data_IF_069198680125
#
_entry.id   IF_069198680125
#
_cell.length_a   1.000
_cell.length_b   1.000
_cell.length_c   1.000
_cell.angle_alpha   90.00
_cell.angle_beta   90.00
_cell.angle_gamma   90.00
#
_symmetry.space_group_name_H-M   'P 1'
#
loop_
_entity.id
_entity.type
_entity.pdbx_description
1 polymer ?
#
# COMPACT_ATOMS: atom_id res chain seq x y z
N UNK A 1 -26.64 14.78 26.77
CA UNK A 1 -25.36 15.10 26.28
C UNK A 1 -24.44 13.68 26.17
N UNK A 2 -24.56 13.28 24.90
CA UNK A 2 -23.41 12.15 24.53
C UNK A 2 -22.12 12.26 24.67
N UNK A 3 -21.46 11.45 26.19
CA UNK A 3 -20.43 11.68 26.75
C UNK A 3 -19.65 10.94 25.51
N UNK A 4 -18.17 11.52 25.21
CA UNK A 4 -16.80 10.74 24.54
C UNK A 4 -17.23 9.43 25.01
N UNK A 5 -16.83 9.17 26.38
CA UNK A 5 -16.94 8.02 27.03
C UNK A 5 -17.89 6.37 26.02
N UNK A 6 -19.70 7.53 25.66
CA UNK A 6 -20.23 6.22 26.05
C UNK A 6 -20.18 6.33 24.43
N UNK A 7 -19.51 6.70 23.52
CA UNK A 7 -19.39 6.48 22.31
C UNK A 7 -18.62 5.35 22.09
N UNK A 8 -17.74 5.56 22.52
CA UNK A 8 -16.32 4.54 22.50
C UNK A 8 -17.14 2.69 23.03
N UNK A 9 -17.83 2.87 24.27
CA UNK A 9 -18.53 2.32 25.47
C UNK A 9 -19.60 1.82 24.78
N UNK A 10 -20.30 2.11 23.54
CA UNK A 10 -21.18 2.00 22.86
C UNK A 10 -21.29 0.88 22.65
N UNK A 11 -22.24 -0.65 23.12
CA UNK A 11 -22.74 -2.21 22.67
C UNK A 11 -22.44 -1.97 21.00
N UNK A 12 -22.99 -1.22 20.17
CA UNK A 12 -22.64 -1.51 18.93
C UNK A 12 -21.11 -1.24 18.41
N UNK A 13 -20.70 -0.10 19.00
CA UNK A 13 -19.13 0.10 18.52
C UNK A 13 -18.39 -1.28 18.83
N UNK A 14 -18.72 -1.44 20.25
CA UNK A 14 -17.69 -3.15 20.61
C UNK A 14 -18.07 -4.14 19.85
N UNK A 15 -19.45 -4.11 18.96
CA UNK A 15 -19.76 -5.79 17.97
C UNK A 15 -19.61 -4.96 16.83
N UNK A 16 -19.72 -4.13 16.25
CA UNK A 16 -18.61 -3.66 15.07
C UNK A 16 -17.16 -3.93 14.91
N UNK A 17 -16.55 -2.77 15.85
CA UNK A 17 -15.25 -3.29 16.16
C UNK A 17 -14.35 -4.26 16.17
N UNK A 18 -15.05 -5.47 16.71
CA UNK A 18 -14.97 -7.25 16.94
C UNK A 18 -15.13 -7.93 15.66
N UNK A 19 -16.32 -7.41 14.92
CA UNK A 19 -16.59 -7.99 13.40
C UNK A 19 -15.50 -7.65 12.41
N UNK A 20 -15.57 -6.26 12.24
CA UNK A 20 -14.21 -5.51 11.92
C UNK A 20 -13.08 -5.58 11.96
N UNK A 21 -12.40 -6.36 12.76
CA UNK A 21 -11.01 -6.85 13.29
C UNK A 21 -11.20 -8.44 13.13
N UNK A 22 -11.71 -8.95 12.73
CA UNK A 22 -11.69 -10.41 11.97
C UNK A 22 -11.98 -10.38 10.81
N UNK A 23 -12.78 -9.53 10.53
CA UNK A 23 -12.46 -9.06 8.82
C UNK A 23 -11.39 -8.62 8.14
N UNK A 24 -10.97 -8.07 8.65
CA UNK A 24 -9.20 -7.27 8.20
C UNK A 24 -8.29 -8.15 8.65
N UNK A 25 -8.35 -9.28 9.54
CA UNK A 25 -7.33 -10.71 9.70
C UNK A 25 -7.74 -11.73 8.61
N UNK A 26 -8.54 -11.19 7.86
CA UNK A 26 -8.55 -12.45 7.11
C UNK A 26 -8.13 -11.73 5.76
N UNK A 27 -7.88 -10.41 5.28
CA UNK A 27 -7.00 -10.38 3.95
C UNK A 27 -5.53 -10.15 4.07
N UNK A 28 -5.22 -10.11 3.01
CA UNK A 28 -3.58 -10.57 2.84
C UNK A 28 -2.82 -9.02 3.37
N UNK A 29 -1.86 -9.09 3.75
CA UNK A 29 -1.22 -8.38 4.92
C UNK A 29 -1.38 -8.61 6.30
N UNK A 30 -2.37 -8.89 7.13
CA UNK A 30 -2.90 -8.81 8.46
C UNK A 30 -3.07 -10.81 8.53
N UNK A 31 -2.28 -10.59 10.12
CA UNK A 31 -2.53 -12.21 10.44
C UNK A 31 -3.51 -12.35 11.87
N UNK A 32 -3.92 -13.16 12.49
CA UNK A 32 -5.08 -13.51 13.37
C UNK A 32 -4.22 -12.95 14.52
N UNK A 33 -2.88 -12.90 14.94
CA UNK A 33 -2.35 -11.95 16.00
C UNK A 33 -2.53 -11.04 16.01
N UNK A 34 -2.83 -9.91 15.10
CA UNK A 34 -2.82 -8.60 14.84
C UNK A 34 -4.43 -8.16 15.40
N UNK A 35 -5.48 -8.94 15.71
CA UNK A 35 -6.68 -8.75 16.02
C UNK A 35 -7.09 -7.71 17.24
N UNK A 36 -5.81 -8.12 18.30
CA UNK A 36 -6.65 -7.07 19.00
C UNK A 36 -6.02 -5.77 19.20
N UNK A 37 -5.00 -6.13 18.62
CA UNK A 37 -4.24 -4.57 17.98
C UNK A 37 -5.29 -3.65 16.95
N UNK A 38 -5.47 -4.20 16.27
CA UNK A 38 -6.65 -3.76 15.65
C UNK A 38 -7.66 -3.30 16.05
N UNK A 39 -8.24 -3.80 17.27
CA UNK A 39 -9.28 -3.45 18.03
C UNK A 39 -8.92 -2.44 18.93
N UNK A 40 -8.01 -2.39 19.43
CA UNK A 40 -6.95 -1.44 20.05
C UNK A 40 -7.11 0.28 19.36
N UNK A 41 -6.62 -0.19 18.02
CA UNK A 41 -6.58 0.94 16.90
C UNK A 41 -7.80 1.20 16.74
N UNK A 42 -8.41 0.99 16.49
CA UNK A 42 -10.41 1.25 15.85
C UNK A 42 -10.80 2.00 17.31
N UNK A 43 -10.50 1.53 18.48
CA UNK A 43 -11.18 1.92 20.01
C UNK A 43 -10.94 3.55 20.24
N UNK A 44 -9.16 3.62 19.74
CA UNK A 44 -8.44 4.66 19.52
C UNK A 44 -8.74 6.07 18.71
N UNK A 45 -8.56 5.76 17.52
CA UNK A 45 -9.40 5.90 16.47
C UNK A 45 -10.70 6.77 16.57
N UNK A 46 -11.74 5.82 17.16
CA UNK A 46 -13.35 6.36 17.95
C UNK A 46 -13.36 7.03 18.83
N UNK A 47 -12.19 7.09 19.96
CA UNK A 47 -11.97 8.14 21.09
C UNK A 47 -11.83 9.48 20.33
N UNK A 48 -10.60 9.16 19.23
CA UNK A 48 -10.13 10.59 19.17
C UNK A 48 -11.22 11.43 17.87
N UNK A 49 -11.83 11.16 17.07
CA UNK A 49 -12.69 11.21 16.16
C UNK A 49 -14.20 11.47 17.02
N UNK A 50 -14.67 11.08 18.02
CA UNK A 50 -15.71 11.70 18.66
C UNK A 50 -15.57 12.65 19.32
N UNK A 51 -14.79 13.87 18.85
CA UNK A 51 -14.84 14.93 19.24
C UNK A 51 -15.55 15.59 18.15
N UNK A 52 -15.72 14.87 16.97
CA UNK A 52 -16.39 15.47 16.16
C UNK A 52 -17.79 15.21 15.76
N UNK A 53 -17.91 14.29 16.46
CA UNK A 53 -19.32 14.33 16.52
C UNK A 53 -20.52 15.11 16.91
N UNK A 54 -21.39 15.62 15.89
CA UNK A 54 -22.13 16.15 16.17
C UNK A 54 -24.04 16.09 15.84
N UNK A 55 -24.69 16.02 17.49
CA UNK A 55 -25.76 14.84 17.32
C UNK A 55 -26.49 15.94 16.81
N UNK A 56 -26.65 17.12 16.35
CA UNK A 56 -27.14 17.27 15.31
C UNK A 56 -27.33 17.21 13.79
N UNK A 57 -26.21 16.77 13.57
CA UNK A 57 -26.25 16.13 12.38
C UNK A 57 -26.44 14.71 11.77
N UNK A 58 -26.43 14.11 13.08
CA UNK A 58 -26.39 12.56 12.57
C UNK A 58 -26.98 11.60 13.55
N UNK A 59 -26.89 10.65 13.65
CA UNK A 59 -27.01 9.44 14.80
C UNK A 59 -25.97 8.58 15.03
N UNK A 60 -25.62 8.31 16.56
CA UNK A 60 -24.30 7.66 16.69
C UNK A 60 -23.91 6.80 16.20
N UNK A 61 -24.97 5.75 15.21
CA UNK A 61 -24.42 4.58 14.64
C UNK A 61 -23.70 4.81 13.62
N UNK A 62 -24.36 5.61 12.80
CA UNK A 62 -23.82 6.01 11.75
C UNK A 62 -22.43 7.14 11.30
N UNK A 63 -22.18 7.68 12.43
CA UNK A 63 -21.07 8.36 12.85
C UNK A 63 -19.98 7.11 13.03
N UNK A 64 -20.14 6.59 14.13
CA UNK A 64 -19.40 5.18 14.40
C UNK A 64 -19.10 4.08 13.43
N UNK A 65 -20.06 3.76 12.07
CA UNK A 65 -19.58 3.26 10.89
C UNK A 65 -18.55 4.14 9.94
N UNK A 66 -18.84 5.71 10.02
CA UNK A 66 -18.09 5.76 9.23
C UNK A 66 -16.88 6.11 9.36
N UNK A 67 -16.62 6.41 11.05
CA UNK A 67 -15.56 6.47 11.53
C UNK A 67 -14.62 5.40 11.30
N UNK A 68 -15.12 3.91 11.85
CA UNK A 68 -14.52 2.75 11.71
C UNK A 68 -13.95 2.99 10.07
N UNK A 69 -14.85 2.71 9.22
CA UNK A 69 -14.81 2.86 7.72
C UNK A 69 -13.38 3.35 7.63
N UNK A 70 -13.27 4.76 7.86
CA UNK A 70 -12.51 5.35 7.27
C UNK A 70 -10.55 5.07 8.46
N UNK A 71 -11.18 4.60 8.94
CA UNK A 71 -9.87 3.88 9.54
C UNK A 71 -9.52 2.58 9.01
N UNK A 72 -10.29 1.67 8.84
CA UNK A 72 -9.67 0.51 7.94
C UNK A 72 -9.02 0.75 6.64
N UNK A 73 -9.93 1.58 5.86
CA UNK A 73 -9.07 2.21 5.01
C UNK A 73 -7.76 2.33 5.00
N UNK A 74 -7.42 3.73 5.56
CA UNK A 74 -6.34 4.05 6.14
C UNK A 74 -5.45 3.07 6.33
N UNK A 75 -5.89 1.76 7.29
CA UNK A 75 -4.60 0.79 8.34
C UNK A 75 -4.40 -0.08 6.59
N UNK A 76 -5.36 -0.38 6.04
CA UNK A 76 -5.31 -1.19 4.91
C UNK A 76 -4.47 -0.11 3.13
N UNK A 77 -4.35 0.78 3.82
CA UNK A 77 -3.29 1.27 2.64
C UNK A 77 -1.65 1.17 3.39
N UNK A 78 -1.95 1.95 4.71
CA UNK A 78 -0.42 1.91 5.44
C UNK A 78 0.03 -0.06 5.19
N UNK A 79 -0.48 -0.92 5.68
CA UNK A 79 -0.32 -2.35 5.36
C UNK A 79 -0.13 -2.77 4.04
N UNK A 80 -0.45 -1.75 2.88
CA UNK A 80 -0.07 -2.51 1.87
C UNK A 80 1.07 -1.70 1.63
N UNK A 81 1.18 -0.69 1.83
CA UNK A 81 2.79 0.66 1.46
C UNK A 81 3.44 -0.03 2.28
N UNK A 82 3.48 -0.56 3.62
CA UNK A 82 4.37 -2.20 4.22
C UNK A 82 4.95 -2.95 3.67
N UNK A 83 3.90 -3.73 3.02
CA UNK A 83 4.20 -4.80 2.15
C UNK A 83 4.36 -4.41 0.62
N UNK A 84 4.85 -3.52 0.17
CA UNK A 84 5.60 -3.23 -0.93
C UNK A 84 7.15 -3.11 -0.22
N UNK A 85 7.75 -2.16 1.04
CA UNK A 85 8.71 -1.79 1.04
C UNK A 85 9.48 -3.25 1.89
N UNK A 86 8.84 -4.11 2.67
CA UNK A 86 9.53 -5.54 3.40
C UNK A 86 8.71 -6.97 2.32
N UNK A 87 8.24 -6.65 1.69
CA UNK A 87 7.93 -7.89 0.60
C UNK A 87 8.76 -8.31 -0.15
N UNK A 88 10.27 -7.95 -0.47
CA UNK A 88 11.15 -7.93 -1.17
C UNK A 88 12.42 -7.52 0.31
N UNK A 89 12.69 -8.66 0.80
CA UNK A 89 13.73 -8.10 1.26
C UNK A 89 15.00 -7.88 0.30
N UNK A 90 15.40 -6.38 -0.08
CA UNK A 90 15.89 -6.30 -1.04
C UNK A 90 17.22 -6.87 -1.39
N UNK A 91 17.52 -7.83 -2.18
CA UNK A 91 18.82 -8.37 -1.90
C UNK A 91 19.77 -7.43 -2.72
N UNK A 92 20.95 -6.98 -1.75
CA UNK A 92 21.46 -6.40 -2.64
C UNK A 92 22.48 -6.88 -3.92
N UNK A 93 22.48 -6.28 -4.69
CA UNK A 93 23.39 -6.76 -5.93
C UNK A 93 24.71 -6.78 -6.18
N UNK A 94 25.15 -6.14 -5.26
CA UNK A 94 26.61 -6.27 -4.90
C UNK A 94 27.13 -7.35 -4.29
N UNK A 95 26.16 -7.11 -3.25
CA UNK A 95 26.55 -8.80 -2.47
C UNK A 95 26.23 -10.10 -2.81
N UNK A 96 25.38 -9.98 -3.14
CA UNK A 96 24.60 -11.71 -4.37
C UNK A 96 25.53 -12.07 -4.96
N UNK A 97 26.13 -12.99 -4.81
CA UNK A 97 27.56 -13.60 -5.49
C UNK A 97 26.69 -14.63 -6.51
N UNK A 98 26.91 -14.87 -7.57
CA UNK A 98 26.04 -16.03 -8.88
C UNK A 98 27.00 -16.81 -9.16
N UNK A 99 26.61 -18.33 -9.13
CA UNK A 99 27.95 -18.93 -9.37
C UNK A 99 27.29 -19.36 -10.79
N UNK A 100 28.53 -19.33 -12.03
CA UNK A 100 28.11 -19.72 -13.39
C UNK A 100 28.40 -20.97 -13.87
N UNK A 101 28.60 -21.87 -12.78
CA UNK A 101 29.10 -23.25 -12.78
C UNK A 101 30.10 -23.61 -13.64
N UNK A 102 30.97 -23.18 -13.71
CA UNK A 102 32.67 -22.91 -14.35
C UNK A 102 33.27 -22.72 -12.98
N UNK A 103 32.90 -22.56 -11.70
CA UNK A 103 33.99 -22.34 -10.67
C UNK A 103 34.17 -20.54 -10.11
N UNK A 104 34.15 -19.63 -11.07
CA UNK A 104 33.66 -18.05 -11.25
C UNK A 104 32.27 -17.94 -10.58
N UNK A 105 32.49 -17.00 -9.90
CA UNK A 105 31.62 -15.94 -9.14
C UNK A 105 31.93 -14.87 -9.47
N UNK A 106 30.55 -13.88 -9.82
CA UNK A 106 30.30 -12.78 -10.04
C UNK A 106 29.50 -12.27 -9.00
N UNK A 107 29.08 -10.56 -8.77
CA UNK A 107 28.17 -10.01 -8.30
C UNK A 107 27.20 -10.25 -9.26
N UNK A 108 25.82 -10.57 -8.77
CA UNK A 108 24.42 -10.35 -9.20
C UNK A 108 24.11 -9.19 -10.16
N UNK A 109 24.81 -8.09 -9.91
CA UNK A 109 24.76 -6.45 -10.20
C UNK A 109 25.48 -6.43 -11.68
N UNK A 110 26.77 -7.42 -12.05
CA UNK A 110 27.65 -7.43 -13.11
C UNK A 110 26.56 -8.39 -14.13
N UNK A 111 25.68 -9.43 -13.56
CA UNK A 111 25.23 -10.38 -14.58
C UNK A 111 23.65 -9.67 -15.39
N UNK A 112 23.08 -8.30 -14.91
CA UNK A 112 22.17 -8.22 -14.75
C UNK A 112 22.10 -6.77 -15.71
N UNK A 113 22.58 -6.79 -17.19
CA UNK A 113 22.90 -5.62 -17.72
C UNK A 113 21.82 -5.06 -17.85
N UNK A 114 21.89 -3.71 -18.42
CA UNK A 114 20.37 -2.87 -18.36
C UNK A 114 19.87 -3.07 -19.46
N UNK A 115 19.89 -3.97 -20.78
CA UNK A 115 18.82 -4.62 -21.80
C UNK A 115 18.38 -5.63 -21.09
N UNK A 116 18.53 -6.19 -20.18
CA UNK A 116 17.65 -7.14 -19.78
C UNK A 116 16.31 -6.36 -18.90
N UNK A 117 16.63 -5.21 -18.25
CA UNK A 117 15.70 -4.75 -17.65
C UNK A 117 14.45 -4.02 -18.61
N UNK A 118 15.33 -3.27 -19.55
CA UNK A 118 14.28 -2.80 -20.88
C UNK A 118 13.37 -3.82 -21.55
N UNK A 119 13.90 -5.04 -21.78
CA UNK A 119 13.95 -5.80 -22.27
C UNK A 119 12.12 -6.86 -21.64
N UNK A 120 11.90 -6.78 -20.45
CA UNK A 120 10.88 -7.13 -19.17
C UNK A 120 10.63 -6.00 -19.43
N UNK A 121 10.03 -4.56 -19.10
CA UNK A 121 9.82 -3.80 -19.41
C UNK A 121 8.83 -2.87 -20.87
N UNK A 122 9.43 -3.90 -21.97
CA UNK A 122 9.22 -4.27 -22.99
C UNK A 122 9.38 -2.52 -23.80
N UNK A 123 10.66 -1.85 -23.19
CA UNK A 123 11.35 -0.90 -23.60
C UNK A 123 12.54 -1.18 -23.98
N UNK A 124 13.11 -1.03 -25.20
CA UNK A 124 14.16 -1.52 -26.28
C UNK A 124 14.92 -0.06 -26.11
N UNK A 125 15.82 -1.10 -25.78
CA UNK A 125 17.23 0.08 -25.85
C UNK A 125 17.39 0.82 -27.01
N UNK A 126 17.09 0.10 -28.22
CA UNK A 126 17.67 0.76 -29.56
C UNK A 126 16.31 1.69 -30.04
N UNK A 127 14.96 1.43 -28.74
CA UNK A 127 14.10 2.41 -29.39
C UNK A 127 14.16 3.97 -28.64
N UNK A 128 15.04 4.26 -27.71
CA UNK A 128 14.92 5.26 -27.51
C UNK A 128 15.77 6.74 -28.39
N UNK A 129 16.72 6.44 -29.20
CA UNK A 129 17.34 6.85 -30.43
C UNK A 129 16.43 7.02 -31.29
N UNK A 130 15.78 6.01 -32.10
CA UNK A 130 14.97 6.08 -33.10
C UNK A 130 13.75 6.45 -32.79
N UNK A 131 12.99 6.29 -31.20
CA UNK A 131 12.04 7.14 -30.81
C UNK A 131 12.38 9.07 -31.03
N UNK A 132 13.36 9.28 -30.59
CA UNK A 132 13.84 10.67 -30.66
C UNK A 132 13.89 11.09 -32.18
N UNK A 133 14.62 9.93 -32.95
CA UNK A 133 14.65 10.38 -34.45
C UNK A 133 13.04 10.55 -35.58
N UNK A 134 12.49 9.28 -34.89
CA UNK A 134 11.05 9.37 -34.96
C UNK A 134 10.07 10.59 -34.99
N UNK A 135 10.05 11.00 -33.39
CA UNK A 135 9.66 12.41 -33.20
C UNK A 135 9.98 13.89 -33.90
N UNK A 136 11.53 13.71 -33.71
CA UNK A 136 12.14 14.28 -34.80
C UNK A 136 10.90 14.56 -36.03
N UNK A 137 11.14 13.74 -36.77
CA UNK A 137 10.72 13.36 -38.12
C UNK A 137 9.57 13.89 -38.41
N UNK A 138 8.55 13.23 -37.50
CA UNK A 138 7.29 14.02 -37.10
C UNK A 138 7.07 15.52 -37.22
N UNK A 139 8.00 15.67 -36.26
CA UNK A 139 7.70 17.62 -36.04
C UNK A 139 7.97 18.36 -37.42
N UNK A 140 8.95 17.78 -38.23
CA UNK A 140 9.71 18.15 -39.17
C UNK A 140 8.10 17.72 -40.19
N UNK A 141 7.97 16.81 -40.49
CA UNK A 141 6.08 16.82 -41.24
C UNK A 141 5.26 17.86 -40.99
N UNK A 142 4.71 17.60 -39.81
CA UNK A 142 4.31 19.10 -39.14
C UNK A 142 4.31 20.34 -39.05
N UNK A 143 5.37 20.46 -39.27
CA UNK A 143 6.34 22.21 -39.65
C UNK A 143 5.96 22.53 -40.94
N UNK A 144 5.54 21.50 -41.67
CA UNK A 144 5.18 22.10 -43.39
C UNK A 144 4.21 21.96 -43.69
N UNK A 145 2.75 21.67 -43.12
CA UNK A 145 1.45 21.04 -43.26
C UNK A 145 0.83 22.80 -42.55
#
# INVERSE_FOLDING_TARGET
MTSRSDIVSNSFAASLIRRKARQLCQRPGFSRSDEDDLKQGMRLYLWSASRLFDPARGNVESFIVTALRSWMDMEVRRRRAEMRFTGVEAISLDSTMVDRGDGDCSPMSAEIAADQANRRLGLDSRDLVSNLEFRESLALVHARL
#
